data_IF_600412134311
#
_entry.id   IF_600412134311
#
_cell.length_a   1.000
_cell.length_b   1.000
_cell.length_c   1.000
_cell.angle_alpha   90.00
_cell.angle_beta   90.00
_cell.angle_gamma   90.00
#
_symmetry.space_group_name_H-M   'P 1'
#
loop_
_entity.id
_entity.type
_entity.pdbx_description
1 polymer ?
#
# COMPACT_ATOMS: atom_id res chain seq x y z
N UNK A 1 -15.69 -58.04 -16.30
CA UNK A 1 -16.69 -58.42 -18.13
C UNK A 1 -17.90 -58.14 -18.27
N UNK A 2 -18.53 -56.82 -18.13
CA UNK A 2 -19.68 -56.47 -18.96
C UNK A 2 -19.90 -55.24 -19.75
N UNK A 3 -19.11 -54.56 -20.71
CA UNK A 3 -19.35 -52.90 -20.99
C UNK A 3 -21.10 -52.68 -21.27
N UNK A 4 -21.55 -51.34 -21.02
CA UNK A 4 -22.52 -50.76 -21.82
C UNK A 4 -22.02 -49.77 -22.18
N UNK A 5 -21.67 -49.78 -23.78
CA UNK A 5 -21.87 -48.22 -24.37
C UNK A 5 -23.31 -47.72 -24.46
N UNK A 6 -22.78 -46.33 -24.62
CA UNK A 6 -23.90 -45.29 -24.42
C UNK A 6 -23.65 -44.07 -25.19
N UNK A 7 -24.74 -43.87 -26.83
CA UNK A 7 -23.86 -43.01 -27.48
C UNK A 7 -23.68 -41.23 -27.11
N UNK A 8 -22.97 -40.57 -28.24
CA UNK A 8 -22.59 -39.17 -27.67
C UNK A 8 -23.68 -38.73 -29.04
N UNK A 9 -23.78 -37.44 -28.50
CA UNK A 9 -24.86 -36.32 -29.25
C UNK A 9 -23.53 -35.04 -29.55
N UNK A 10 -22.86 -34.88 -30.83
CA UNK A 10 -21.84 -33.89 -31.01
C UNK A 10 -22.37 -32.40 -30.39
N UNK A 11 -21.67 -31.13 -30.36
CA UNK A 11 -22.03 -29.74 -29.90
C UNK A 11 -22.57 -29.24 -31.57
N UNK A 12 -23.91 -28.83 -31.39
CA UNK A 12 -24.42 -27.78 -31.94
C UNK A 12 -23.22 -25.99 -32.61
N UNK A 13 -22.72 -25.53 -33.39
CA UNK A 13 -22.10 -24.56 -33.46
C UNK A 13 -23.07 -23.90 -34.59
N UNK A 14 -24.19 -22.35 -33.30
CA UNK A 14 -24.60 -21.39 -34.11
C UNK A 14 -23.82 -20.23 -34.38
N UNK A 15 -23.33 -20.17 -36.28
CA UNK A 15 -22.64 -19.27 -35.97
C UNK A 15 -23.75 -17.73 -36.70
N UNK A 16 -23.34 -16.59 -36.34
CA UNK A 16 -22.89 -15.44 -36.87
C UNK A 16 -24.50 -14.94 -37.60
N UNK A 17 -24.95 -13.33 -37.49
CA UNK A 17 -23.96 -12.91 -38.65
C UNK A 17 -23.61 -11.41 -37.73
N UNK A 18 -22.32 -10.83 -38.28
CA UNK A 18 -22.28 -9.12 -38.22
C UNK A 18 -22.77 -8.09 -39.16
N UNK A 19 -23.40 -7.57 -38.46
CA UNK A 19 -24.09 -6.18 -39.21
C UNK A 19 -24.63 -5.35 -38.47
N UNK A 20 -23.72 -3.85 -37.40
CA UNK A 20 -24.86 -2.47 -38.61
C UNK A 20 -23.83 -1.25 -37.45
N UNK A 21 -22.81 -0.51 -38.71
CA UNK A 21 -22.43 0.58 -38.84
C UNK A 21 -23.43 1.58 -39.08
N UNK A 22 -22.91 2.76 -38.23
CA UNK A 22 -23.16 4.29 -38.58
C UNK A 22 -24.42 4.53 -37.70
N UNK A 23 -24.13 5.60 -36.99
CA UNK A 23 -24.62 6.85 -36.99
C UNK A 23 -24.19 7.92 -36.40
N UNK A 24 -23.33 8.85 -37.08
CA UNK A 24 -22.77 10.13 -36.77
C UNK A 24 -23.72 11.13 -36.00
N UNK A 25 -23.20 11.99 -35.08
CA UNK A 25 -23.97 13.08 -34.83
C UNK A 25 -24.58 13.87 -33.77
N UNK A 26 -24.08 14.80 -32.98
CA UNK A 26 -23.65 16.15 -33.12
C UNK A 26 -23.30 16.69 -31.97
N UNK A 27 -22.28 17.17 -31.42
CA UNK A 27 -22.14 18.05 -30.35
C UNK A 27 -22.64 19.85 -30.87
N UNK A 28 -22.91 20.23 -30.00
CA UNK A 28 -23.25 21.72 -29.45
C UNK A 28 -22.26 22.13 -28.10
N UNK A 29 -21.67 22.83 -28.87
CA UNK A 29 -20.28 24.07 -28.05
C UNK A 29 -21.62 24.96 -27.28
N UNK A 30 -21.55 25.34 -26.40
CA UNK A 30 -22.13 26.78 -25.66
C UNK A 30 -20.76 26.59 -24.28
N UNK A 31 -20.17 27.65 -24.76
CA UNK A 31 -20.12 29.00 -24.40
C UNK A 31 -19.96 29.49 -22.98
N UNK A 32 -18.84 29.91 -22.61
CA UNK A 32 -17.95 30.64 -21.78
C UNK A 32 -19.32 32.14 -21.08
N UNK A 33 -19.41 31.78 -19.63
CA UNK A 33 -19.92 33.32 -19.11
C UNK A 33 -19.16 33.21 -18.00
N UNK A 34 -18.07 34.44 -17.50
CA UNK A 34 -17.59 35.10 -16.71
C UNK A 34 -18.44 35.84 -15.85
N UNK A 35 -18.32 35.28 -13.95
CA UNK A 35 -18.13 36.33 -13.32
C UNK A 35 -19.47 37.07 -12.44
N UNK A 36 -19.52 37.86 -11.22
CA UNK A 36 -19.37 37.16 -9.94
C UNK A 36 -20.17 37.55 -9.08
N UNK A 37 -20.44 36.95 -7.56
CA UNK A 37 -21.39 37.81 -6.46
C UNK A 37 -22.32 36.80 -6.22
N UNK A 38 -22.97 36.25 -4.93
CA UNK A 38 -23.84 36.82 -4.20
C UNK A 38 -23.65 35.89 -2.95
N UNK A 39 -23.35 36.55 -1.93
CA UNK A 39 -23.71 35.67 -0.31
C UNK A 39 -24.64 35.45 -0.21
N UNK A 40 -25.20 34.57 0.38
CA UNK A 40 -26.24 33.97 1.00
C UNK A 40 -25.86 33.14 2.34
N UNK A 41 -26.12 33.94 3.48
CA UNK A 41 -26.21 33.77 4.75
C UNK A 41 -27.09 32.66 4.98
N UNK A 42 -26.92 31.48 5.53
CA UNK A 42 -28.23 30.58 5.97
C UNK A 42 -27.87 30.31 7.25
N UNK A 43 -28.59 30.90 8.05
CA UNK A 43 -28.26 30.94 9.96
C UNK A 43 -29.33 29.89 10.36
N UNK A 44 -28.99 28.78 11.00
CA UNK A 44 -29.72 28.02 11.26
C UNK A 44 -28.87 27.83 13.07
N UNK A 45 -29.93 28.30 14.27
CA UNK A 45 -29.25 28.22 15.86
C UNK A 45 -30.09 27.00 15.79
N UNK A 46 -29.01 25.70 16.06
CA UNK A 46 -30.20 24.61 16.38
C UNK A 46 -28.86 23.24 16.37
N UNK A 47 -27.72 23.70 16.42
CA UNK A 47 -26.20 22.36 16.97
C UNK A 47 -25.68 23.47 17.75
N UNK A 48 -25.82 24.13 18.78
CA UNK A 48 -25.02 24.28 20.21
C UNK A 48 -25.90 22.93 20.86
N UNK A 49 -24.91 22.02 21.87
CA UNK A 49 -25.33 21.10 22.88
C UNK A 49 -25.51 19.78 22.60
N UNK A 50 -24.04 19.28 22.09
CA UNK A 50 -23.58 18.19 22.24
C UNK A 50 -21.73 18.22 21.88
N UNK A 51 -21.72 19.22 22.69
CA UNK A 51 -20.15 18.74 22.59
C UNK A 51 -19.75 18.61 24.33
N UNK A 52 -20.12 17.65 24.86
CA UNK A 52 -19.25 16.71 26.26
C UNK A 52 -19.09 15.59 26.26
N UNK A 53 -18.32 15.65 26.81
CA UNK A 53 -17.16 13.75 27.17
C UNK A 53 -16.87 13.21 25.95
N UNK A 54 -15.37 13.43 25.81
CA UNK A 54 -14.37 12.65 26.29
C UNK A 54 -12.56 13.02 26.14
N UNK A 55 -11.98 13.03 27.44
CA UNK A 55 -11.04 13.80 26.91
C UNK A 55 -9.80 12.83 26.67
N UNK A 56 -9.74 11.27 25.77
CA UNK A 56 -8.68 10.77 25.49
C UNK A 56 -7.50 11.03 24.19
N UNK A 57 -8.43 11.43 23.39
CA UNK A 57 -7.99 11.64 21.62
C UNK A 57 -6.98 12.92 21.86
N UNK A 58 -6.59 14.25 22.54
CA UNK A 58 -5.52 14.95 22.20
C UNK A 58 -3.95 15.02 23.26
N UNK A 59 -3.97 13.28 23.32
CA UNK A 59 -2.37 13.08 24.35
C UNK A 59 -1.35 12.52 23.22
N UNK A 60 -1.87 12.67 22.05
CA UNK A 60 -1.39 12.09 20.61
C UNK A 60 -0.64 12.81 19.29
N UNK A 61 -0.93 14.03 19.74
CA UNK A 61 -0.59 15.39 18.79
C UNK A 61 0.85 15.78 19.61
N UNK A 62 1.34 15.86 20.26
CA UNK A 62 2.17 16.47 21.15
C UNK A 62 3.40 15.95 21.13
N UNK A 63 3.53 14.90 20.22
CA UNK A 63 4.96 14.03 20.36
C UNK A 63 6.02 14.48 19.18
N UNK A 64 5.99 14.70 18.18
CA UNK A 64 6.29 15.01 16.65
C UNK A 64 6.59 16.49 16.72
N UNK A 65 6.43 17.04 17.43
CA UNK A 65 6.52 18.63 17.22
C UNK A 65 8.01 19.29 17.98
N UNK A 66 8.91 18.31 17.82
CA UNK A 66 10.51 18.77 18.10
C UNK A 66 10.86 19.10 17.17
N UNK A 67 11.14 20.71 16.83
CA UNK A 67 11.55 21.52 16.01
C UNK A 67 12.93 21.37 15.95
N UNK A 68 12.65 20.68 14.69
CA UNK A 68 14.13 19.88 14.06
C UNK A 68 15.39 21.25 13.94
N UNK A 69 16.60 21.14 14.62
CA UNK A 69 17.77 21.90 14.35
C UNK A 69 18.08 21.99 12.55
N UNK A 70 18.22 23.19 12.37
CA UNK A 70 19.02 23.56 10.84
C UNK A 70 20.10 22.76 10.50
N UNK A 71 19.92 22.24 8.87
CA UNK A 71 20.70 21.39 8.84
C UNK A 71 22.57 22.42 8.80
N UNK A 72 23.68 22.00 9.02
CA UNK A 72 24.98 22.56 8.15
C UNK A 72 24.92 22.71 6.74
N UNK A 73 25.51 24.14 6.76
CA UNK A 73 25.82 24.17 4.93
C UNK A 73 26.79 23.37 3.78
N UNK A 74 26.72 22.68 3.20
CA UNK A 74 26.92 21.89 2.62
C UNK A 74 28.82 22.26 1.97
N UNK A 75 29.81 21.76 2.84
CA UNK A 75 31.18 22.01 2.42
C UNK A 75 31.54 21.31 1.39
N UNK A 76 31.64 22.14 0.19
CA UNK A 76 31.74 21.59 -1.24
C UNK A 76 33.69 21.51 -1.02
N UNK A 77 33.99 20.49 -0.86
CA UNK A 77 35.37 19.72 -0.80
C UNK A 77 36.26 20.08 -2.52
N UNK A 78 36.29 21.60 -2.83
CA UNK A 78 37.03 21.20 -4.00
C UNK A 78 38.64 20.24 -3.75
N UNK A 79 38.56 19.07 -4.11
CA UNK A 79 39.63 18.41 -4.27
C UNK A 79 40.50 18.77 -5.47
N UNK A 80 41.96 19.34 -5.35
CA UNK A 80 42.80 20.16 -6.30
C UNK A 80 43.41 18.72 -6.66
N UNK A 81 43.26 17.63 -7.94
CA UNK A 81 43.90 16.69 -8.30
C UNK A 81 45.23 17.25 -8.73
N UNK A 82 46.80 17.51 -8.01
CA UNK A 82 48.04 16.98 -8.54
C UNK A 82 48.13 15.69 -9.03
N UNK A 83 48.52 16.01 -10.98
CA UNK A 83 48.93 14.71 -11.21
C UNK A 83 50.51 14.39 -11.03
N UNK A 84 50.85 13.27 -10.42
CA UNK A 84 51.99 12.61 -10.21
C UNK A 84 52.16 11.72 -10.99
N UNK A 85 52.21 11.52 -11.96
CA UNK A 85 52.84 10.58 -13.09
C UNK A 85 54.06 9.31 -12.30
N UNK A 86 53.55 8.46 -12.12
CA UNK A 86 54.20 7.57 -11.07
C UNK A 86 54.00 5.81 -12.03
N UNK A 87 54.59 5.07 -12.46
CA UNK A 87 54.93 3.92 -13.82
C UNK A 87 54.62 2.46 -13.54
N UNK A 88 54.22 1.58 -13.43
CA UNK A 88 54.49 0.37 -13.48
C UNK A 88 54.86 -0.65 -12.45
N UNK A 89 53.72 -1.34 -12.15
CA UNK A 89 54.02 -2.79 -11.90
C UNK A 89 52.92 -3.46 -11.57
N UNK A 90 52.87 -4.10 -12.07
CA UNK A 90 51.17 -5.30 -12.57
C UNK A 90 51.72 -6.65 -11.30
N UNK A 91 50.90 -6.93 -10.13
CA UNK A 91 51.33 -8.21 -9.12
C UNK A 91 49.52 -8.69 -9.33
N UNK A 92 49.10 -9.16 -10.00
CA UNK A 92 47.78 -9.74 -9.64
C UNK A 92 47.98 -10.75 -8.31
N UNK A 93 47.05 -10.06 -7.58
CA UNK A 93 46.65 -10.66 -6.35
C UNK A 93 44.86 -10.72 -6.39
N UNK A 94 44.68 -11.80 -6.73
CA UNK A 94 43.17 -11.99 -6.40
C UNK A 94 42.90 -11.92 -4.88
N UNK A 95 42.36 -10.58 -4.89
CA UNK A 95 41.45 -10.57 -3.24
C UNK A 95 40.11 -11.05 -3.84
N UNK A 96 39.60 -12.53 -3.09
CA UNK A 96 38.68 -12.84 -3.13
C UNK A 96 37.15 -11.42 -2.90
N UNK A 97 36.63 -11.19 -3.04
CA UNK A 97 35.51 -10.20 -2.16
C UNK A 97 35.07 -11.13 -1.07
N UNK A 98 35.64 -10.08 -0.11
CA UNK A 98 34.97 -10.60 0.97
C UNK A 98 33.76 -10.69 1.17
N UNK A 99 32.62 -11.33 2.12
CA UNK A 99 31.40 -10.62 2.54
C UNK A 99 31.12 -9.40 2.92
N UNK A 100 31.05 -8.56 2.18
CA UNK A 100 30.25 -7.15 2.86
C UNK A 100 29.06 -7.61 4.15
N UNK A 101 29.17 -7.33 5.45
CA UNK A 101 28.25 -7.48 6.02
C UNK A 101 27.57 -6.63 5.49
N UNK A 102 26.18 -6.98 4.90
CA UNK A 102 24.92 -6.51 4.60
C UNK A 102 24.85 -5.57 5.85
N UNK A 103 24.77 -3.78 5.86
CA UNK A 103 24.33 -3.50 6.96
C UNK A 103 22.99 -3.59 7.79
N UNK A 104 23.34 -4.03 8.51
CA UNK A 104 22.08 -4.55 9.51
C UNK A 104 21.55 -3.23 10.11
N UNK A 105 20.95 -2.54 10.00
CA UNK A 105 20.56 -1.44 10.66
C UNK A 105 19.08 -2.02 11.76
N UNK A 106 20.08 -1.86 12.79
CA UNK A 106 19.38 -1.79 14.55
C UNK A 106 17.78 -1.82 14.09
N UNK A 107 17.50 -3.33 15.28
CA UNK A 107 16.71 -3.08 15.97
C UNK A 107 17.03 -3.42 17.71
N UNK A 108 17.70 -2.46 18.77
CA UNK A 108 17.40 -2.98 19.87
C UNK A 108 16.10 -2.86 20.84
N UNK A 109 14.89 -4.16 20.15
CA UNK A 109 14.11 -4.52 21.19
C UNK A 109 14.40 -5.93 21.20
N UNK A 110 14.24 -6.22 22.42
CA UNK A 110 14.52 -7.94 22.33
C UNK A 110 13.57 -8.93 21.47
N UNK A 111 13.98 -9.43 20.61
CA UNK A 111 13.90 -10.46 19.45
C UNK A 111 12.25 -11.06 19.91
N UNK A 112 11.69 -10.37 19.72
CA UNK A 112 9.74 -10.45 19.89
C UNK A 112 10.09 -11.46 18.47
N UNK A 113 9.04 -12.36 18.09
CA UNK A 113 8.79 -13.41 16.49
C UNK A 113 8.28 -11.97 15.95
N UNK A 114 8.91 -11.70 14.69
CA UNK A 114 8.29 -10.56 13.84
C UNK A 114 7.23 -11.21 13.23
N UNK A 115 6.52 -10.52 12.70
CA UNK A 115 5.13 -11.16 12.15
C UNK A 115 5.56 -11.19 10.33
N UNK A 116 6.06 -11.42 9.37
CA UNK A 116 6.02 -11.64 8.38
C UNK A 116 4.79 -11.38 7.42
N UNK A 117 4.53 -10.25 6.81
CA UNK A 117 3.62 -10.80 5.46
C UNK A 117 4.09 -10.95 4.12
N UNK A 118 3.89 -11.83 3.84
CA UNK A 118 3.88 -12.54 2.87
C UNK A 118 3.47 -12.30 1.58
N UNK A 119 4.00 -12.38 0.18
CA UNK A 119 3.45 -12.48 -1.11
C UNK A 119 2.03 -11.29 -1.18
N UNK A 120 2.40 -10.47 -0.54
CA UNK A 120 1.99 -9.36 -0.93
C UNK A 120 1.03 -8.54 -2.42
N UNK A 121 -0.44 -8.97 -2.86
CA UNK A 121 -0.24 -8.28 -3.93
C UNK A 121 -1.80 -7.63 -4.02
N UNK A 122 -2.09 -6.49 -4.33
CA UNK A 122 -3.10 -5.56 -4.85
C UNK A 122 -3.77 -5.91 -6.04
N UNK A 123 -4.89 -6.58 -6.18
CA UNK A 123 -5.17 -6.50 -7.70
C UNK A 123 -6.55 -5.95 -7.49
N UNK A 124 -6.78 -4.11 -8.37
CA UNK A 124 -8.28 -3.49 -8.60
C UNK A 124 -8.46 -3.83 -9.89
N UNK A 125 -9.91 -3.45 -9.63
CA UNK A 125 -10.59 -3.59 -11.04
C UNK A 125 -10.51 -2.74 -11.97
N UNK A 126 -10.66 -2.96 -13.09
CA UNK A 126 -10.83 -1.77 -14.39
C UNK A 126 -11.75 -0.64 -13.77
N UNK A 127 -12.73 -0.66 -13.22
CA UNK A 127 -13.10 0.23 -12.47
C UNK A 127 -12.84 0.99 -11.68
N UNK A 128 -11.55 0.62 -10.81
CA UNK A 128 -11.45 0.68 -9.96
C UNK A 128 -12.74 1.15 -8.22
N UNK A 129 -13.27 -0.08 -8.88
CA UNK A 129 -14.51 0.21 -7.72
C UNK A 129 -14.54 -0.77 -6.53
N UNK A 130 -13.26 -1.92 -6.37
CA UNK A 130 -12.76 -2.84 -5.84
C UNK A 130 -11.35 -3.37 -5.95
N UNK A 131 -10.58 -3.44 -5.14
CA UNK A 131 -8.86 -3.71 -4.45
C UNK A 131 -9.34 -4.96 -4.04
N UNK A 132 -9.14 -6.28 -4.26
CA UNK A 132 -8.45 -7.40 -4.02
C UNK A 132 -7.01 -7.57 -3.32
N UNK A 133 -6.71 -7.84 -1.85
CA UNK A 133 -5.69 -7.87 -1.63
C UNK A 133 -5.49 -9.43 -1.15
N UNK A 134 -4.53 -9.66 -1.47
CA UNK A 134 -3.51 -11.26 -1.43
C UNK A 134 -2.92 -11.50 -0.74
N UNK A 135 -2.36 -11.98 1.03
CA UNK A 135 -1.01 -12.46 1.33
C UNK A 135 -0.95 -12.95 2.46
N UNK A 136 0.15 -13.40 2.95
CA UNK A 136 0.29 -14.59 3.84
C UNK A 136 0.30 -13.85 5.29
N UNK A 137 0.23 -14.06 6.41
CA UNK A 137 0.52 -13.61 7.64
C UNK A 137 1.30 -14.52 8.56
N UNK A 138 2.60 -14.37 8.40
CA UNK A 138 3.35 -15.29 9.34
C UNK A 138 3.96 -15.22 10.55
N UNK A 139 3.45 -15.64 11.80
CA UNK A 139 3.24 -15.10 13.08
C UNK A 139 5.11 -15.06 13.74
N UNK A 140 6.27 -15.68 12.89
CA UNK A 140 7.50 -16.09 13.31
C UNK A 140 7.28 -17.30 13.69
N UNK A 141 6.53 -18.15 13.76
CA UNK A 141 6.34 -19.74 14.25
C UNK A 141 5.16 -20.34 13.84
N UNK A 142 5.00 -21.51 13.40
CA UNK A 142 4.09 -22.27 12.72
C UNK A 142 3.73 -22.12 11.28
N UNK A 143 2.63 -21.95 11.18
CA UNK A 143 2.02 -21.53 9.48
C UNK A 143 1.44 -20.48 9.59
N UNK A 144 1.76 -19.98 8.24
CA UNK A 144 1.24 -18.48 7.84
C UNK A 144 -0.24 -18.73 7.44
N UNK A 145 -0.94 -17.81 7.79
CA UNK A 145 -2.48 -17.59 7.78
C UNK A 145 -2.75 -16.98 6.20
N UNK A 146 -3.20 -17.74 5.00
CA UNK A 146 -3.70 -17.27 3.72
C UNK A 146 -5.04 -15.62 4.32
N UNK A 147 -4.61 -14.77 3.52
CA UNK A 147 -5.99 -14.09 3.59
C UNK A 147 -6.15 -12.96 2.22
N UNK A 148 -7.71 -13.19 2.29
CA UNK A 148 -7.84 -12.35 1.59
C UNK A 148 -8.67 -11.14 1.87
N UNK A 149 -8.29 -9.95 1.18
CA UNK A 149 -8.80 -9.07 1.96
C UNK A 149 -9.15 -7.54 0.99
N UNK A 150 -10.87 -7.56 0.70
CA UNK A 150 -11.27 -6.74 -0.44
C UNK A 150 -11.87 -5.16 0.30
N UNK A 151 -11.22 -4.95 -0.49
CA UNK A 151 -11.75 -3.03 -0.73
C UNK A 151 -13.23 -2.35 -1.31
N UNK A 152 -14.00 -2.09 -1.14
CA UNK A 152 -14.99 -1.29 -2.10
C UNK A 152 -15.37 -0.27 -1.84
N UNK A 153 -14.98 0.72 -2.92
CA UNK A 153 -15.73 2.35 -2.86
C UNK A 153 -15.31 2.99 -4.36
N UNK A 154 -15.69 3.91 -4.34
CA UNK A 154 -15.68 4.57 -5.69
C UNK A 154 -14.51 4.87 -5.98
N UNK A 155 -13.26 4.76 -5.63
CA UNK A 155 -12.04 4.69 -5.67
C UNK A 155 -11.57 3.92 -4.83
N UNK A 156 -11.15 2.56 -4.71
CA UNK A 156 -10.74 1.42 -3.75
C UNK A 156 -9.43 1.87 -3.85
N UNK A 157 -8.35 1.78 -4.62
CA UNK A 157 -7.24 1.97 -4.51
C UNK A 157 -6.73 3.17 -3.61
N UNK A 158 -7.68 4.11 -3.26
CA UNK A 158 -7.00 5.47 -2.56
C UNK A 158 -8.26 5.66 -1.36
N UNK A 159 -9.10 4.25 -1.12
CA UNK A 159 -10.07 4.25 0.09
C UNK A 159 -9.55 3.79 1.33
N UNK A 160 -10.52 4.26 2.40
CA UNK A 160 -9.88 3.63 3.49
C UNK A 160 -10.86 1.98 3.38
N UNK A 161 -10.76 1.04 3.55
CA UNK A 161 -11.43 -0.15 3.72
C UNK A 161 -12.00 -0.63 5.17
N UNK A 162 -13.20 -1.20 4.83
CA UNK A 162 -13.68 -2.02 6.54
C UNK A 162 -13.19 -2.62 7.20
N UNK A 163 -13.31 -3.22 7.95
CA UNK A 163 -12.50 -4.32 8.84
C UNK A 163 -13.50 -6.16 7.72
N UNK A 164 -11.64 -6.26 7.83
CA UNK A 164 -11.94 -8.14 7.17
C UNK A 164 -11.78 -9.24 8.04
N UNK A 165 -12.00 -9.94 7.75
CA UNK A 165 -11.40 -11.22 8.56
C UNK A 165 -10.68 -12.40 8.11
N UNK A 166 -9.12 -12.86 8.53
CA UNK A 166 -8.19 -14.03 8.01
C UNK A 166 -8.54 -14.62 8.92
N UNK A 167 -8.89 -16.05 9.37
CA UNK A 167 -8.55 -16.76 10.50
C UNK A 167 -8.79 -15.72 11.98
N UNK A 168 -7.78 -16.13 12.88
CA UNK A 168 -7.65 -15.51 13.65
C UNK A 168 -7.51 -13.77 13.61
N UNK A 169 -6.95 -13.08 12.47
CA UNK A 169 -6.41 -11.80 12.68
C UNK A 169 -7.76 -10.80 11.68
N UNK A 170 -7.99 -9.80 12.29
CA UNK A 170 -8.63 -8.80 11.75
C UNK A 170 -7.74 -7.59 10.88
N UNK A 171 -8.05 -7.44 10.09
CA UNK A 171 -7.54 -6.41 8.65
C UNK A 171 -8.56 -5.43 8.43
N UNK A 172 -7.66 -4.21 8.76
CA UNK A 172 -8.30 -3.16 7.80
C UNK A 172 -7.20 -2.08 7.62
N UNK A 173 -7.47 -1.36 6.74
CA UNK A 173 -6.67 0.04 5.93
C UNK A 173 -7.11 1.05 5.39
N UNK A 174 -6.12 1.99 5.69
CA UNK A 174 -6.14 3.18 5.55
C UNK A 174 -5.31 3.76 4.62
N UNK A 175 -5.57 4.69 3.75
CA UNK A 175 -4.56 5.56 2.99
C UNK A 175 -4.55 6.82 3.08
N UNK A 176 -3.32 6.98 3.04
CA UNK A 176 -3.00 8.70 3.00
C UNK A 176 -2.44 8.91 1.47
N UNK A 177 -2.68 10.03 1.12
CA UNK A 177 -2.05 10.85 0.47
C UNK A 177 -1.25 12.10 0.56
N UNK A 178 -1.14 12.35 1.91
CA UNK A 178 -0.54 13.47 2.69
C UNK A 178 0.93 14.40 1.93
N UNK A 179 1.85 13.02 1.26
CA UNK A 179 3.14 13.52 0.54
C UNK A 179 2.88 13.70 -0.73
N UNK A 180 1.78 14.42 -1.41
CA UNK A 180 1.53 14.89 -2.52
C UNK A 180 1.07 13.75 -3.86
N UNK A 181 0.56 13.76 -5.23
CA UNK A 181 0.29 13.22 -5.65
C UNK A 181 1.49 11.66 -6.42
N UNK A 182 0.76 11.05 -6.25
CA UNK A 182 1.50 9.69 -6.67
C UNK A 182 2.63 9.42 -5.30
N UNK A 183 2.75 9.83 -4.38
CA UNK A 183 3.07 9.35 -3.34
C UNK A 183 2.33 9.20 -1.81
N UNK A 184 1.05 8.34 -2.35
CA UNK A 184 -0.04 7.56 -1.34
C UNK A 184 0.79 6.78 -0.96
N UNK A 185 0.01 6.25 0.25
CA UNK A 185 0.63 4.95 0.79
C UNK A 185 -0.62 4.27 1.53
N UNK A 186 -0.93 3.04 1.66
CA UNK A 186 -1.85 2.29 2.60
C UNK A 186 -1.48 1.67 3.50
N UNK A 187 -1.59 1.64 4.92
CA UNK A 187 -1.32 0.76 6.46
C UNK A 187 -2.32 0.29 6.23
N UNK A 188 -1.97 -0.96 6.32
CA UNK A 188 -2.86 -2.50 7.05
C UNK A 188 -2.71 -1.96 8.39
N UNK A 189 -3.80 -2.35 8.92
CA UNK A 189 -3.88 -3.08 10.99
C UNK A 189 -4.40 -4.42 10.72
N UNK A 190 -2.77 -4.98 11.55
CA UNK A 190 -3.32 -6.38 11.40
C UNK A 190 -3.62 -7.06 12.46
N UNK A 191 -4.85 -7.20 13.16
CA UNK A 191 -5.16 -7.24 15.21
C UNK A 191 -5.30 -9.05 15.02
N UNK A 192 -4.20 -9.38 15.71
CA UNK A 192 -4.75 -10.80 16.34
C UNK A 192 -5.18 -10.71 17.64
N UNK A 193 -6.26 -10.75 17.66
CA UNK A 193 -7.50 -10.55 18.63
C UNK A 193 -7.53 -11.58 20.00
N UNK A 194 -6.69 -12.42 19.54
CA UNK A 194 -6.50 -13.91 20.99
C UNK A 194 -5.25 -13.57 21.61
N UNK A 195 -4.41 -13.17 20.63
CA UNK A 195 -2.72 -12.95 21.22
C UNK A 195 -2.85 -11.62 21.55
N UNK A 196 -3.49 -10.59 21.68
CA UNK A 196 -3.98 -9.23 21.70
C UNK A 196 -2.77 -8.35 21.30
N UNK A 197 -2.25 -9.09 19.61
CA UNK A 197 -1.00 -8.18 19.14
C UNK A 197 -1.89 -7.15 17.85
N UNK A 198 -0.82 -6.37 17.43
CA UNK A 198 -1.17 -5.82 16.28
C UNK A 198 0.58 -5.08 15.66
N UNK A 199 0.20 -5.13 14.43
CA UNK A 199 1.11 -4.43 13.48
C UNK A 199 0.71 -3.90 12.40
N UNK A 200 1.33 -2.76 11.90
CA UNK A 200 1.14 -1.97 10.92
C UNK A 200 1.88 -1.80 9.78
N UNK A 201 1.88 -2.94 9.07
CA UNK A 201 2.21 -2.69 7.41
C UNK A 201 1.59 -1.84 6.72
N UNK A 202 3.04 -1.19 6.06
CA UNK A 202 2.64 0.20 5.31
C UNK A 202 3.31 0.01 3.49
N UNK A 203 2.69 0.12 2.76
CA UNK A 203 2.87 0.19 1.31
C UNK A 203 2.87 1.44 0.28
N UNK A 204 3.52 1.80 -0.24
CA UNK A 204 3.28 2.46 -1.12
C UNK A 204 2.62 2.05 -2.53
N UNK A 205 1.71 3.22 -2.85
CA UNK A 205 0.62 3.14 -4.26
C UNK A 205 2.11 2.19 -4.99
N UNK A 206 3.39 2.85 -5.17
CA UNK A 206 4.01 2.23 -6.24
C UNK A 206 4.55 0.91 -5.75
N UNK A 207 4.36 0.42 -5.05
CA UNK A 207 5.10 -1.05 -4.49
C UNK A 207 3.39 -1.96 -4.87
N UNK A 208 1.92 -0.95 -4.88
CA UNK A 208 0.75 -1.87 -4.60
C UNK A 208 0.28 -1.94 -6.34
N UNK A 209 0.99 -1.37 -7.52
CA UNK A 209 1.10 -1.05 -8.64
C UNK A 209 1.11 -2.20 -9.59
N UNK A 210 0.03 -2.22 -10.53
CA UNK A 210 0.22 -3.40 -11.89
C UNK A 210 -0.49 -4.98 -10.98
N UNK A 211 -0.51 -5.20 -9.52
CA UNK A 211 -0.99 -6.69 -8.90
C UNK A 211 0.13 -7.67 -9.06
N UNK A 212 1.35 -6.42 -9.18
CA UNK A 212 2.41 -7.57 -8.50
C UNK A 212 2.26 -7.89 -7.53
N UNK A 213 3.25 -8.89 -7.14
CA UNK A 213 4.01 -9.40 -5.53
C UNK A 213 4.70 -8.43 -4.99
N UNK A 214 4.41 -7.64 -3.80
CA UNK A 214 5.50 -6.70 -3.43
C UNK A 214 6.89 -7.82 -3.24
N UNK A 215 7.55 -6.99 -3.45
CA UNK A 215 9.01 -8.05 -2.74
C UNK A 215 10.28 -7.27 -2.37
N UNK A 216 11.07 -7.05 -1.17
CA UNK A 216 10.83 -8.44 -0.44
C UNK A 216 9.62 -8.47 0.28
N UNK A 217 8.94 -9.87 0.63
CA UNK A 217 8.56 -9.94 2.15
C UNK A 217 8.62 -8.52 3.20
N UNK A 218 7.96 -8.38 3.94
CA UNK A 218 7.85 -7.36 4.86
C UNK A 218 7.63 -7.84 6.36
N UNK A 219 8.84 -7.75 7.21
CA UNK A 219 8.61 -7.91 8.67
C UNK A 219 8.12 -7.32 9.59
N UNK A 220 7.48 -7.36 10.68
CA UNK A 220 7.21 -5.97 11.64
C UNK A 220 7.42 -6.40 12.80
N UNK A 221 7.76 -5.81 13.77
CA UNK A 221 7.57 -6.20 15.33
C UNK A 221 5.91 -6.16 15.80
N UNK A 222 5.61 -6.87 16.27
CA UNK A 222 3.97 -6.83 17.01
C UNK A 222 3.85 -5.66 17.83
N UNK A 223 3.21 -5.07 18.16
CA UNK A 223 2.75 -4.21 19.75
C UNK A 223 1.70 -5.44 20.34
N UNK A 224 1.89 -5.11 21.55
CA UNK A 224 0.73 -5.34 22.34
C UNK A 224 -0.40 -4.16 22.35
N UNK A 225 -1.71 -5.08 22.16
CA UNK A 225 -2.97 -4.34 22.87
C UNK A 225 -3.62 -4.43 24.21
N UNK A 226 -3.97 -3.42 24.91
CA UNK A 226 -4.67 -3.33 26.56
C UNK A 226 -5.64 -4.59 26.42
#
# INVERSE_FOLDING_TARGET
MTSHDGPGLLPVPCQCPLRRVYKTSILPVLKSNSSPSSAQTLSSPLFKDLQSTTPIFQHFQQLFFHKSPPLPPNTTATMKFSIVATILSATSVIAAPAPEPAADVVSMMAASPQWTIQGLKRNCNGANTECTWNFGIYPGTGKATACTYVVKAKNAATANGGAGKCGDYTITSGWSGQFGPGNGFTTLSVVNNKSKRIIWPAYTDKQLAGGKVVKPDQSYAPAALP
#
